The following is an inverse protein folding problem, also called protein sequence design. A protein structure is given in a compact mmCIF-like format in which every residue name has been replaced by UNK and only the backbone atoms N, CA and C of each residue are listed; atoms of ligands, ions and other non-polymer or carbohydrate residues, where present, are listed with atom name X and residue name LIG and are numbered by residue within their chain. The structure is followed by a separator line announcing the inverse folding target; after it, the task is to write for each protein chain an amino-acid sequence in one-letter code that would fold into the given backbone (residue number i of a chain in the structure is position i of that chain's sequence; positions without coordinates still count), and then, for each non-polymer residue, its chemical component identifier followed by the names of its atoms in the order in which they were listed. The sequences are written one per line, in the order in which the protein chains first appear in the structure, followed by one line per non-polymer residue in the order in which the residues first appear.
data_IF_127258454537
#
_entry.id   IF_127258454537
#
_cell.length_a   1.000
_cell.length_b   1.000
_cell.length_c   1.000
_cell.angle_alpha   90.00
_cell.angle_beta   90.00
_cell.angle_gamma   90.00
#
_symmetry.space_group_name_H-M   'P 1'
#
loop_
_entity.id
_entity.type
_entity.pdbx_description
1 polymer ?
#
# COMPACT_ATOMS: atom_id res chain seq x y z
N UNK A 1 2.57 -2.17 1.56
CA UNK A 1 1.96 -3.87 1.35
C UNK A 1 1.01 -4.06 0.25
N UNK A 2 -0.36 -3.83 0.34
CA UNK A 2 -1.54 -4.11 -0.21
C UNK A 2 -0.89 -3.73 -1.73
N UNK A 3 -0.73 -2.66 -2.03
CA UNK A 3 -0.20 -2.43 -3.50
C UNK A 3 0.91 -3.45 -4.18
N UNK A 4 1.96 -3.32 -3.63
CA UNK A 4 3.12 -4.60 -3.77
C UNK A 4 2.18 -6.27 -4.15
N UNK A 5 2.05 -6.54 -3.15
CA UNK A 5 1.03 -8.16 -2.79
C UNK A 5 0.25 -8.01 -4.53
N UNK A 6 -0.65 -6.78 -4.46
CA UNK A 6 -1.37 -7.04 -6.17
C UNK A 6 -0.79 -7.09 -7.07
N UNK A 7 0.46 -6.05 -7.11
CA UNK A 7 1.50 -6.20 -8.19
C UNK A 7 2.34 -7.64 -9.27
N UNK A 8 2.54 -8.53 -7.66
CA UNK A 8 3.16 -9.43 -7.90
C UNK A 8 2.13 -10.65 -8.29
N UNK A 9 0.44 -10.56 -7.80
CA UNK A 9 -0.14 -11.25 -7.82
C UNK A 9 -0.65 -11.04 -9.74
N UNK A 10 -0.41 -9.79 -10.20
CA UNK A 10 -1.06 -10.07 -11.63
C UNK A 10 0.25 -9.63 -12.41
N UNK A 11 1.58 -10.19 -11.99
CA UNK A 11 2.75 -10.73 -12.15
C UNK A 11 2.62 -12.04 -12.16
N UNK A 12 1.92 -12.95 -11.43
CA UNK A 12 1.75 -14.25 -11.17
C UNK A 12 0.32 -14.39 -12.51
N UNK A 13 -0.52 -13.67 -12.85
CA UNK A 13 -1.36 -13.66 -13.87
C UNK A 13 -1.01 -14.06 -15.05
N UNK A 14 -0.01 -12.92 -15.79
CA UNK A 14 0.83 -12.76 -16.75
C UNK A 14 1.77 -14.01 -16.78
N UNK A 15 2.67 -14.06 -16.02
CA UNK A 15 3.22 -15.50 -16.49
C UNK A 15 2.82 -17.06 -16.84
N UNK A 16 1.69 -17.02 -15.86
CA UNK A 16 1.21 -18.43 -15.95
C UNK A 16 -0.16 -18.34 -17.06
N UNK A 17 -0.31 -17.28 -17.61
CA UNK A 17 -0.92 -17.40 -19.09
C UNK A 17 0.00 -17.39 -20.06
N UNK A 18 1.19 -17.31 -19.74
CA UNK A 18 2.51 -17.31 -20.95
C UNK A 18 2.24 -18.54 -20.96
N UNK A 19 3.00 -19.05 -19.70
CA UNK A 19 3.16 -20.42 -19.76
C UNK A 19 1.84 -21.67 -20.46
N UNK A 20 0.48 -20.90 -19.75
CA UNK A 20 -0.74 -22.09 -20.72
C UNK A 20 -0.53 -21.81 -22.25
N UNK A 21 -0.38 -20.55 -22.76
CA UNK A 21 -0.15 -20.72 -24.15
C UNK A 21 1.12 -21.03 -24.81
N UNK A 22 2.61 -21.67 -23.99
CA UNK A 22 3.53 -22.04 -24.19
C UNK A 22 2.89 -24.36 -24.36
N UNK A 23 2.18 -24.40 -23.48
CA UNK A 23 1.79 -25.55 -23.28
C UNK A 23 1.49 -26.64 -24.10
N UNK A 24 1.50 -25.95 -25.67
CA UNK A 24 1.53 -26.30 -26.97
C UNK A 24 2.52 -26.93 -27.60
N UNK A 25 3.79 -26.88 -26.70
CA UNK A 25 4.95 -26.92 -26.87
C UNK A 25 5.23 -28.19 -25.98
N UNK A 26 5.05 -29.77 -26.12
CA UNK A 26 4.94 -30.85 -25.17
C UNK A 26 6.78 -30.86 -24.69
N UNK A 27 7.35 -30.14 -25.15
CA UNK A 27 9.02 -30.46 -24.82
C UNK A 27 9.02 -29.54 -23.07
N UNK A 28 8.33 -28.53 -23.46
CA UNK A 28 8.63 -27.79 -22.35
C UNK A 28 7.76 -28.71 -20.65
N UNK A 29 7.31 -29.35 -20.68
CA UNK A 29 6.51 -30.39 -19.70
C UNK A 29 5.51 -29.18 -18.72
N UNK A 30 5.04 -28.28 -19.98
CA UNK A 30 4.01 -27.39 -19.05
C UNK A 30 2.53 -28.04 -19.45
N UNK A 31 1.92 -28.66 -17.98
CA UNK A 31 0.50 -28.86 -18.10
C UNK A 31 -0.38 -27.83 -18.57
N UNK A 32 -0.94 -27.49 -18.99
CA UNK A 32 -1.77 -26.56 -19.67
C UNK A 32 -3.25 -26.11 -18.84
N UNK A 33 -3.59 -27.09 -18.85
CA UNK A 33 -5.44 -27.44 -17.56
C UNK A 33 -4.23 -27.11 -15.79
N UNK A 34 -3.48 -27.18 -15.65
CA UNK A 34 -2.34 -27.02 -14.23
C UNK A 34 -2.13 -25.29 -14.43
N UNK A 35 -1.73 -24.70 -15.77
CA UNK A 35 -1.60 -23.27 -15.70
C UNK A 35 -2.54 -22.81 -15.63
N UNK A 36 -3.91 -23.30 -16.50
CA UNK A 36 -5.42 -22.40 -16.63
C UNK A 36 -5.69 -22.48 -15.31
N UNK A 37 -5.47 -23.00 -14.42
CA UNK A 37 -6.14 -23.21 -13.04
C UNK A 37 -5.49 -22.26 -11.83
N UNK A 38 -3.81 -22.19 -12.70
CA UNK A 38 -3.26 -20.84 -11.81
C UNK A 38 -3.78 -19.39 -11.94
N UNK A 39 -3.89 -19.51 -13.29
CA UNK A 39 -4.82 -18.16 -14.32
C UNK A 39 -5.88 -17.98 -13.26
N UNK A 40 -7.00 -19.01 -13.19
CA UNK A 40 -8.15 -18.24 -12.65
C UNK A 40 -8.12 -17.97 -10.85
N UNK A 41 -6.88 -18.70 -10.25
CA UNK A 41 -6.85 -18.75 -8.77
C UNK A 41 -6.01 -17.31 -8.49
N UNK A 42 -4.77 -17.26 -9.44
CA UNK A 42 -5.08 -15.63 -9.49
C UNK A 42 -5.78 -14.78 -9.37
N UNK A 43 -6.57 -14.21 -10.42
CA UNK A 43 -7.74 -14.11 -10.67
C UNK A 43 -8.68 -13.59 -9.66
N UNK A 44 -9.54 -14.80 -8.97
CA UNK A 44 -9.93 -14.78 -7.84
C UNK A 44 -9.07 -13.83 -6.47
N UNK A 45 -7.88 -13.93 -6.62
CA UNK A 45 -7.53 -13.23 -5.74
C UNK A 45 -7.25 -12.12 -5.87
N UNK A 46 -7.17 -11.58 -7.10
CA UNK A 46 -7.32 -10.44 -8.04
C UNK A 46 -8.02 -9.46 -7.30
N UNK A 47 -9.50 -10.03 -7.60
CA UNK A 47 -10.80 -9.95 -7.11
C UNK A 47 -10.94 -9.24 -5.89
N UNK A 48 -10.82 -10.47 -5.00
CA UNK A 48 -10.87 -10.29 -3.50
C UNK A 48 -10.02 -9.04 -2.93
N UNK A 49 -9.14 -8.92 -3.51
CA UNK A 49 -7.77 -8.09 -2.86
C UNK A 49 -8.43 -6.41 -3.63
N UNK A 50 -9.23 -6.30 -4.20
CA UNK A 50 -9.30 -5.03 -4.39
C UNK A 50 -10.13 -4.29 -3.32
N UNK A 51 -11.13 -4.70 -2.71
CA UNK A 51 -11.60 -4.45 -1.39
C UNK A 51 -10.62 -3.84 -0.30
N UNK A 52 -9.27 -4.77 -0.29
CA UNK A 52 -8.40 -4.81 0.59
C UNK A 52 -7.78 -3.05 -0.14
N UNK A 53 -7.43 -3.13 -1.26
CA UNK A 53 -6.87 -1.75 -2.18
C UNK A 53 -7.56 -0.52 -1.48
N UNK A 54 -8.89 -0.36 -1.60
CA UNK A 54 -10.22 0.62 -1.41
C UNK A 54 -9.74 0.71 0.01
N UNK A 55 -9.83 0.20 0.89
CA UNK A 55 -9.94 0.18 2.85
C UNK A 55 -8.19 1.13 2.73
N UNK A 56 -7.68 0.65 2.63
CA UNK A 56 -6.15 1.02 2.31
C UNK A 56 -5.92 2.29 1.73
N UNK A 57 -6.61 2.74 0.45
CA UNK A 57 -6.80 4.18 -0.32
C UNK A 57 -7.09 4.77 0.72
N UNK A 58 -8.95 4.70 1.29
CA UNK A 58 -9.54 5.39 2.27
C UNK A 58 -9.01 5.70 3.42
N UNK A 59 -8.06 4.87 4.23
CA UNK A 59 -7.37 4.92 4.87
C UNK A 59 -5.77 5.44 5.16
N UNK A 60 -5.16 5.56 3.82
CA UNK A 60 -4.32 6.39 3.75
C UNK A 60 -5.19 8.34 3.67
N UNK A 61 -5.85 8.06 2.43
CA UNK A 61 -6.47 9.47 2.49
C UNK A 61 -6.94 10.01 3.86
N UNK A 62 -7.94 9.41 4.91
CA UNK A 62 -8.44 9.81 6.00
C UNK A 62 -7.19 10.45 7.00
N UNK A 63 -5.58 9.80 6.92
CA UNK A 63 -4.67 9.72 7.63
C UNK A 63 -3.91 11.40 7.39
N UNK A 64 -3.58 11.08 5.90
CA UNK A 64 -3.29 12.57 5.37
C UNK A 64 -4.35 13.67 5.69
N UNK A 65 -5.55 13.51 5.64
CA UNK A 65 -6.21 15.07 6.16
C UNK A 65 -6.15 15.26 7.59
N UNK A 66 -6.45 14.02 7.88
CA UNK A 66 -5.76 13.89 9.93
C UNK A 66 -5.04 15.01 9.75
N UNK A 67 -3.25 14.34 9.70
CA UNK A 67 -2.36 15.03 9.74
C UNK A 67 -2.14 16.46 9.01
N UNK A 68 -2.87 16.78 8.13
CA UNK A 68 -3.00 18.63 7.49
C UNK A 68 -3.20 18.84 8.26
N UNK A 69 -4.64 18.38 9.29
CA UNK A 69 -5.66 18.93 9.65
C UNK A 69 -5.16 19.55 11.47
N UNK A 70 -4.21 18.52 11.81
CA UNK A 70 -3.10 18.76 12.95
C UNK A 70 -2.45 18.99 13.14
N UNK A 71 -1.43 19.79 11.98
CA UNK A 71 -0.11 20.49 11.71
C UNK A 71 -0.54 21.76 12.46
N UNK A 72 -0.95 22.49 11.86
CA UNK A 72 -1.40 23.67 12.70
C UNK A 72 -1.61 24.06 13.61
N UNK A 73 -2.14 23.20 14.08
CA UNK A 73 -2.51 23.20 15.92
C UNK A 73 -1.00 22.88 16.72
N UNK A 74 -0.06 21.76 16.09
CA UNK A 74 0.89 21.12 16.60
C UNK A 74 2.17 22.36 16.66
N UNK A 75 2.04 22.99 15.28
CA UNK A 75 2.55 24.37 15.06
C UNK A 75 2.57 25.53 16.22
N UNK A 76 1.38 25.65 16.45
CA UNK A 76 0.86 26.84 17.20
C UNK A 76 1.32 26.29 18.79
N UNK A 77 1.04 25.26 18.97
CA UNK A 77 1.42 24.65 20.52
C UNK A 77 3.40 24.35 20.72
N UNK A 78 3.85 24.19 19.83
CA UNK A 78 5.65 24.41 19.43
C UNK A 78 5.68 25.76 19.63
N UNK A 79 5.21 26.81 19.13
CA UNK A 79 5.39 27.79 19.52
C UNK A 79 5.02 28.77 20.64
N UNK A 80 3.79 28.19 21.13
CA UNK A 80 3.61 28.88 22.44
C UNK A 80 4.98 28.00 23.64
N UNK A 81 5.30 26.81 23.57
CA UNK A 81 6.19 26.10 24.22
C UNK A 81 7.54 26.99 24.27
N UNK A 82 7.97 27.40 23.06
CA UNK A 82 9.06 27.97 22.97
C UNK A 82 9.19 29.69 23.47
N UNK A 83 8.08 30.13 23.61
CA UNK A 83 7.35 31.43 24.14
C UNK A 83 7.75 31.25 25.85
N UNK A 84 7.32 30.21 26.35
CA UNK A 84 7.15 30.15 27.43
C UNK A 84 8.66 29.62 27.87
N UNK A 85 8.97 28.94 27.32
CA UNK A 85 10.97 29.02 27.67
C UNK A 85 11.36 29.96 27.61
N UNK A 86 11.45 30.88 26.62
CA UNK A 86 12.56 32.04 26.59
C UNK A 86 12.10 33.07 27.88
N UNK A 87 10.86 33.24 27.71
CA UNK A 87 10.33 33.77 29.35
C UNK A 87 10.80 33.10 30.55
N UNK A 88 10.96 31.91 31.04
CA UNK A 88 11.22 31.69 31.79
C UNK A 88 12.92 31.52 31.79
N UNK A 89 13.61 31.45 30.90
CA UNK A 89 15.19 31.77 30.64
C UNK A 89 15.14 32.98 31.18
N UNK A 90 14.56 34.30 30.32
CA UNK A 90 14.60 35.74 30.59
C UNK A 90 14.43 35.90 31.94
N UNK A 91 13.81 35.31 32.80
CA UNK A 91 13.17 35.70 34.36
C UNK A 91 14.40 35.09 34.81
N UNK A 92 14.55 33.80 34.76
CA UNK A 92 16.08 33.59 35.52
C UNK A 92 17.42 33.66 34.90
N UNK A 93 17.41 34.98 34.33
CA UNK A 93 18.76 35.41 33.70
C UNK A 93 19.11 36.92 34.84
N UNK A 94 17.84 37.43 35.44
CA UNK A 94 17.38 38.48 36.09
C UNK A 94 17.69 38.43 37.62
#
# INVERSE_FOLDING_TARGET
MVRATVMELKNAVRVFSQLSSASSYHSHGFDEKKMETHVEYCKHLLDATKVHCEVAECEEQQNRQRLEVARPVSLAEEARRKAEEQRKYQESCM
#
